data_IF_899919338122
#
_entry.id   IF_899919338122
#
_cell.length_a   1.000
_cell.length_b   1.000
_cell.length_c   1.000
_cell.angle_alpha   90.00
_cell.angle_beta   90.00
_cell.angle_gamma   90.00
#
_symmetry.space_group_name_H-M   'P 1'
#
loop_
_entity.id
_entity.type
_entity.pdbx_description
1 polymer ?
#
# COMPACT_ATOMS: atom_id res chain seq x y z
N UNK A 1 -6.84 3.30 -27.78
CA UNK A 1 -6.81 2.99 -26.38
C UNK A 1 -7.65 2.76 -25.36
N UNK A 2 -7.25 1.73 -24.52
CA UNK A 2 -8.05 1.94 -23.56
C UNK A 2 -8.19 2.93 -22.61
N UNK A 3 -9.80 3.03 -22.36
CA UNK A 3 -10.85 3.95 -21.67
C UNK A 3 -10.61 3.94 -20.07
N UNK A 4 -11.11 4.53 -19.12
CA UNK A 4 -11.12 4.23 -17.40
C UNK A 4 -12.61 3.16 -17.19
N UNK A 5 -13.09 3.19 -17.97
CA UNK A 5 -14.50 2.25 -18.11
C UNK A 5 -13.79 0.41 -18.30
N UNK A 6 -12.47 0.65 -19.25
CA UNK A 6 -11.80 -0.60 -19.25
C UNK A 6 -11.41 -0.97 -18.46
N UNK A 7 -10.80 -0.48 -16.93
CA UNK A 7 -10.37 -0.69 -16.01
C UNK A 7 -11.00 -1.81 -15.27
N UNK A 8 -10.01 -2.83 -14.99
CA UNK A 8 -10.58 -3.64 -14.54
C UNK A 8 -10.56 -3.78 -12.78
N UNK A 9 -11.40 -4.30 -11.84
CA UNK A 9 -11.79 -4.24 -10.64
C UNK A 9 -12.16 -5.50 -10.26
N UNK A 10 -10.71 -6.04 -9.21
CA UNK A 10 -10.83 -6.80 -8.48
C UNK A 10 -10.96 -6.68 -6.98
N UNK A 11 -11.99 -7.07 -6.34
CA UNK A 11 -11.98 -7.07 -4.77
C UNK A 11 -10.81 -7.67 -4.04
N UNK A 12 -9.90 -6.46 -3.38
CA UNK A 12 -8.41 -7.04 -2.55
C UNK A 12 -8.96 -8.28 -1.38
N UNK A 13 -8.38 -8.94 -0.96
CA UNK A 13 -8.61 -9.75 0.20
C UNK A 13 -7.69 -9.08 1.21
N UNK A 14 -8.13 -8.77 2.51
CA UNK A 14 -7.26 -8.38 3.50
C UNK A 14 -6.45 -9.43 3.92
N UNK A 15 -6.61 -10.91 4.35
CA UNK A 15 -6.01 -11.79 4.81
C UNK A 15 -4.71 -11.88 3.77
N UNK A 16 -4.79 -11.83 2.40
CA UNK A 16 -3.73 -12.01 1.16
C UNK A 16 -3.05 -11.02 1.79
N UNK A 17 -3.35 -9.60 1.70
CA UNK A 17 -2.42 -8.38 1.75
C UNK A 17 -1.69 -8.72 2.95
N UNK A 18 -2.47 -8.94 4.01
CA UNK A 18 -1.71 -8.97 5.35
C UNK A 18 -0.79 -9.55 5.26
N UNK A 19 -1.07 -10.73 5.15
CA UNK A 19 -0.10 -12.17 4.51
C UNK A 19 1.44 -11.76 3.95
N UNK A 20 1.32 -11.17 3.00
CA UNK A 20 2.21 -10.93 1.91
C UNK A 20 2.68 -9.77 2.35
N UNK A 21 2.60 -8.82 3.23
CA UNK A 21 2.79 -7.28 3.45
C UNK A 21 3.62 -7.93 4.93
N UNK A 22 2.98 -8.52 5.66
CA UNK A 22 3.85 -9.11 6.59
C UNK A 22 5.40 -9.52 6.99
N UNK A 23 4.96 -10.66 5.87
CA UNK A 23 6.17 -11.53 5.27
C UNK A 23 7.22 -10.53 4.44
N UNK A 24 7.15 -9.91 3.71
CA UNK A 24 7.55 -8.41 3.40
C UNK A 24 8.51 -7.30 4.24
N UNK A 25 7.78 -7.08 4.67
CA UNK A 25 8.27 -6.11 6.31
C UNK A 25 9.24 -7.25 6.95
N UNK A 26 8.74 -8.37 7.61
CA UNK A 26 10.02 -9.17 8.06
C UNK A 26 10.93 -9.31 7.81
N UNK A 27 11.05 -9.75 6.10
CA UNK A 27 12.50 -9.57 5.28
C UNK A 27 13.17 -8.72 5.26
N UNK A 28 12.34 -6.88 5.28
CA UNK A 28 13.01 -5.92 5.12
C UNK A 28 13.94 -5.68 6.24
N UNK A 29 13.00 -5.96 7.69
CA UNK A 29 13.91 -5.90 8.84
C UNK A 29 14.93 -6.65 8.96
N UNK A 30 14.80 -7.75 8.61
CA UNK A 30 16.36 -9.40 8.41
C UNK A 30 16.82 -8.92 7.78
N UNK A 31 16.94 -8.21 6.29
CA UNK A 31 17.69 -7.63 5.20
C UNK A 31 19.19 -7.28 6.17
N UNK A 32 20.19 -7.84 5.79
CA UNK A 32 21.64 -7.04 6.26
C UNK A 32 22.10 -6.23 5.33
N UNK A 33 21.51 -5.92 4.36
CA UNK A 33 21.97 -4.41 3.31
C UNK A 33 21.11 -3.40 2.61
N UNK A 34 21.07 -2.49 2.48
CA UNK A 34 20.95 -1.70 1.78
C UNK A 34 20.33 -2.02 0.63
N UNK A 35 20.99 -2.91 -0.12
CA UNK A 35 20.56 -3.33 -1.44
C UNK A 35 19.31 -3.87 -1.39
N UNK A 36 19.38 -5.39 -0.38
CA UNK A 36 18.08 -6.13 0.11
C UNK A 36 16.40 -5.24 0.60
N UNK A 37 16.99 -4.27 1.52
CA UNK A 37 15.93 -3.56 2.23
C UNK A 37 15.48 -2.81 0.75
N UNK A 38 16.31 -2.26 0.07
CA UNK A 38 15.60 -1.33 -1.60
C UNK A 38 14.80 -2.25 -2.56
N UNK A 39 14.99 -3.50 -2.66
CA UNK A 39 14.42 -4.67 -3.11
C UNK A 39 13.13 -4.84 -2.90
N UNK A 40 12.88 -5.35 -1.17
CA UNK A 40 12.29 -5.16 -0.60
C UNK A 40 11.33 -4.27 -0.50
N UNK A 41 11.83 -2.72 -0.20
CA UNK A 41 10.67 -1.34 -0.29
C UNK A 41 10.13 -1.76 -1.41
N UNK A 42 10.73 -2.25 -2.94
CA UNK A 42 9.73 -1.87 -3.70
C UNK A 42 8.85 -2.91 -4.19
N UNK A 43 9.02 -3.99 -3.72
CA UNK A 43 7.76 -5.00 -3.38
C UNK A 43 6.70 -4.47 -2.47
N UNK A 44 7.22 -3.77 -1.49
CA UNK A 44 6.22 -3.64 -0.49
C UNK A 44 5.29 -1.88 -1.10
N UNK A 45 6.27 -1.45 -1.91
CA UNK A 45 4.78 -0.17 -2.79
C UNK A 45 4.41 -0.92 -3.56
N UNK A 46 4.68 -1.93 -4.38
CA UNK A 46 3.75 -2.63 -5.91
C UNK A 46 2.66 -3.18 -5.14
N UNK A 47 2.87 -4.12 -3.47
CA UNK A 47 1.57 -4.96 -3.24
C UNK A 47 0.56 -3.66 -3.06
N UNK A 48 1.28 -2.24 -2.27
CA UNK A 48 0.14 -1.10 -1.51
C UNK A 48 0.04 -0.31 -2.94
N UNK A 49 0.60 -0.24 -3.97
CA UNK A 49 -0.18 0.77 -5.37
C UNK A 49 -1.46 -0.68 -5.88
N UNK A 50 -1.37 -1.63 -5.49
CA UNK A 50 -2.58 -2.54 -6.17
C UNK A 50 -3.94 -2.61 -5.34
N UNK A 51 -3.46 -2.72 -4.18
CA UNK A 51 -4.72 -2.16 -3.01
C UNK A 51 -5.23 -0.76 -3.51
N UNK A 52 -4.12 0.23 -3.19
CA UNK A 52 -4.38 1.40 -3.76
C UNK A 52 -5.65 1.60 -4.62
N UNK A 53 -5.17 0.84 -5.79
CA UNK A 53 -5.83 1.24 -7.43
C UNK A 53 -7.03 0.64 -7.33
N UNK A 54 -7.27 -0.67 -6.77
CA UNK A 54 -8.63 -1.09 -6.75
C UNK A 54 -10.09 -0.34 -5.76
N UNK A 55 -8.96 0.53 -4.39
CA UNK A 55 -9.92 1.22 -3.82
C UNK A 55 -9.79 2.41 -4.16
N UNK A 56 -9.24 2.93 -5.37
CA UNK A 56 -9.25 4.28 -5.91
C UNK A 56 -10.28 4.02 -7.28
N UNK A 57 -10.46 3.07 -7.60
CA UNK A 57 -11.22 2.49 -8.71
C UNK A 57 -12.77 2.41 -7.99
N UNK A 58 -13.38 1.90 -6.78
CA UNK A 58 -13.86 2.03 -6.28
C UNK A 58 -14.70 3.07 -5.66
N UNK A 59 -13.92 4.02 -5.09
CA UNK A 59 -14.37 5.59 -4.73
C UNK A 59 -14.71 6.38 -5.98
N UNK A 60 -13.60 6.36 -7.01
CA UNK A 60 -14.30 7.00 -8.60
C UNK A 60 -15.94 6.63 -9.18
N UNK A 61 -15.64 5.13 -9.25
CA UNK A 61 -17.23 4.72 -9.81
C UNK A 61 -18.43 4.79 -8.94
N UNK A 62 -18.10 4.78 -7.63
CA UNK A 62 -19.06 5.05 -6.34
C UNK A 62 -19.29 6.66 -6.47
N UNK A 63 -18.44 7.27 -5.95
CA UNK A 63 -18.68 8.77 -6.77
C UNK A 63 -19.28 9.50 -7.58
N UNK A 64 -19.31 8.68 -9.15
CA UNK A 64 -20.01 9.05 -10.49
C UNK A 64 -21.29 8.48 -9.95
N UNK A 65 -21.95 7.60 -9.27
CA UNK A 65 -22.75 7.20 -9.28
C UNK A 65 -23.56 6.40 -8.05
N UNK A 66 -24.05 7.34 -6.98
CA UNK A 66 -23.94 6.46 -5.56
C UNK A 66 -25.44 5.75 -5.14
N UNK A 67 -25.74 5.24 -6.05
CA UNK A 67 -27.11 4.71 -6.37
C UNK A 67 -26.87 3.19 -6.96
N UNK A 68 -25.32 2.92 -7.15
CA UNK A 68 -24.78 1.75 -8.05
C UNK A 68 -24.82 0.94 -6.69
N UNK A 69 -25.64 -0.20 -6.35
CA UNK A 69 -25.60 -1.11 -5.40
C UNK A 69 -24.39 -1.87 -4.81
N UNK A 70 -23.84 -2.05 -6.11
CA UNK A 70 -22.29 -2.75 -6.13
C UNK A 70 -20.89 -2.08 -5.68
N UNK A 71 -21.08 -0.45 -6.39
CA UNK A 71 -19.93 0.15 -5.77
C UNK A 71 -20.16 0.80 -4.86
N UNK A 72 -21.68 0.82 -3.81
CA UNK A 72 -21.40 1.10 -2.63
C UNK A 72 -21.08 0.03 -1.55
N UNK A 73 -21.35 -1.41 -2.13
CA UNK A 73 -20.75 -2.41 -1.31
C UNK A 73 -19.69 -2.77 -1.42
N UNK A 74 -18.74 -2.22 -2.42
CA UNK A 74 -17.33 -2.08 -2.31
C UNK A 74 -16.87 -1.11 -1.50
N UNK A 75 -17.32 0.21 -2.18
CA UNK A 75 -17.13 1.21 -1.51
C UNK A 75 -16.87 1.24 0.41
N UNK A 76 -18.31 0.47 1.13
CA UNK A 76 -18.28 0.19 2.48
C UNK A 76 -17.07 -0.70 2.80
N UNK A 77 -16.94 -1.78 1.91
CA UNK A 77 -15.83 -2.62 2.21
C UNK A 77 -14.50 -2.25 2.52
N UNK A 78 -14.27 -1.50 1.63
CA UNK A 78 -12.88 -0.30 1.70
C UNK A 78 -13.13 0.39 2.91
N UNK A 79 -14.04 1.14 3.22
CA UNK A 79 -14.32 1.48 4.61
C UNK A 79 -13.86 1.15 6.32
N UNK A 80 -14.32 -0.21 5.55
CA UNK A 80 -13.99 -1.29 6.91
C UNK A 80 -12.36 -1.87 6.57
N UNK A 81 -11.80 -1.48 5.88
CA UNK A 81 -10.86 -2.68 5.55
C UNK A 81 -9.46 -1.67 5.71
N UNK A 82 -9.61 -0.22 4.81
CA UNK A 82 -8.54 0.96 4.70
C UNK A 82 -8.02 1.14 6.55
N UNK A 83 -8.48 1.41 7.44
CA UNK A 83 -7.93 1.10 8.63
C UNK A 83 -6.81 0.06 8.73
N UNK A 84 -7.37 -0.71 8.87
CA UNK A 84 -6.19 -1.95 8.86
C UNK A 84 -5.40 -2.18 8.07
N UNK A 85 -5.55 -1.70 6.82
CA UNK A 85 -4.19 -1.60 5.89
C UNK A 85 -3.33 -0.43 5.99
N UNK A 86 -4.08 0.40 7.03
CA UNK A 86 -3.10 1.79 7.35
C UNK A 86 -2.51 1.49 8.13
N UNK A 87 -3.05 0.74 9.31
CA UNK A 87 -1.64 -0.13 10.41
C UNK A 87 -0.89 -0.49 9.93
N UNK A 88 -1.17 -1.40 8.36
CA UNK A 88 0.18 -2.17 8.03
C UNK A 88 1.35 -0.69 7.60
N UNK A 89 0.75 -0.11 7.29
CA UNK A 89 1.63 0.73 6.21
C UNK A 89 2.37 1.56 7.88
N UNK A 90 1.74 1.95 8.68
CA UNK A 90 2.49 2.76 9.76
C UNK A 90 3.46 1.82 10.23
N UNK A 91 3.28 0.24 10.65
CA UNK A 91 4.47 -0.72 10.98
C UNK A 91 5.13 -0.52 9.96
N UNK A 92 4.99 -0.41 8.53
CA UNK A 92 6.76 -0.49 7.34
C UNK A 92 7.09 0.70 7.65
N UNK A 93 6.45 2.29 7.77
CA UNK A 93 6.96 3.09 8.50
C UNK A 93 8.19 3.52 9.50
N UNK A 94 7.16 2.48 10.62
CA UNK A 94 8.11 2.48 11.69
C UNK A 94 9.95 1.13 11.02
N UNK A 95 9.48 0.55 10.48
CA UNK A 95 10.73 -0.34 10.13
C UNK A 95 11.75 0.44 9.14
N UNK A 96 11.25 1.29 8.43
CA UNK A 96 11.54 2.48 7.85
C UNK A 96 12.81 2.55 8.38
N UNK A 97 12.14 3.98 9.18
CA UNK A 97 12.96 4.71 9.80
C UNK A 97 14.01 4.09 10.86
N UNK A 98 13.41 3.07 11.36
CA UNK A 98 14.68 2.47 12.69
C UNK A 98 15.49 1.45 11.51
N UNK A 99 15.41 1.31 10.55
CA UNK A 99 16.38 0.69 9.30
C UNK A 99 17.83 1.56 10.02
N UNK A 100 18.81 0.40 9.91
CA UNK A 100 20.19 0.70 10.12
C UNK A 100 20.62 1.53 8.58
N UNK A 101 19.86 1.11 7.65
CA UNK A 101 20.28 1.65 6.25
C UNK A 101 19.14 3.09 6.19
N UNK A 102 18.81 3.86 7.05
CA UNK A 102 17.89 4.20 6.62
C UNK A 102 18.34 6.04 5.72
N UNK A 103 19.90 5.82 6.38
CA UNK A 103 20.36 7.18 5.12
C UNK A 103 20.60 6.82 3.87
N UNK A 104 20.70 5.75 3.43
CA UNK A 104 21.27 5.43 2.24
C UNK A 104 19.69 5.21 1.89
N UNK A 105 18.62 4.88 2.38
CA UNK A 105 17.61 4.59 1.60
C UNK A 105 16.83 5.94 1.62
N UNK A 106 16.96 6.91 2.10
CA UNK A 106 16.71 8.28 2.51
C UNK A 106 17.40 9.08 1.19
N UNK A 107 18.33 8.57 0.80
CA UNK A 107 19.17 9.07 -0.48
C UNK A 107 18.30 8.47 -1.58
N UNK A 108 18.40 7.36 -1.57
CA UNK A 108 17.34 6.68 -2.76
C UNK A 108 16.43 6.99 -2.86
N UNK A 109 15.44 6.95 -2.25
CA UNK A 109 13.77 7.36 -2.15
C UNK A 109 13.13 8.89 -1.51
N UNK A 110 14.46 9.28 -1.84
CA UNK A 110 14.11 11.19 -1.09
C UNK A 110 13.92 11.17 -0.02
N UNK A 111 14.44 12.59 0.88
CA UNK A 111 14.00 13.18 1.93
C UNK A 111 12.51 13.46 2.06
N UNK A 112 11.79 13.56 1.27
CA UNK A 112 10.32 13.51 1.20
C UNK A 112 9.50 12.74 1.68
N UNK A 113 9.85 11.84 1.72
CA UNK A 113 9.73 10.39 1.72
C UNK A 113 9.33 10.41 3.59
N UNK A 114 10.66 10.20 3.68
CA UNK A 114 11.36 10.17 5.56
C UNK A 114 10.69 11.31 5.77
N UNK A 115 10.24 12.31 5.46
CA UNK A 115 9.39 13.79 6.54
C UNK A 115 8.32 13.00 6.28
N UNK A 116 7.24 12.92 5.71
CA UNK A 116 5.88 11.94 5.52
C UNK A 116 5.91 10.86 6.44
N UNK A 117 7.06 10.21 6.67
CA UNK A 117 7.16 8.85 7.60
C UNK A 117 7.21 9.72 9.18
N UNK A 118 7.92 10.42 9.39
CA UNK A 118 7.55 11.17 10.60
C UNK A 118 6.74 11.64 10.85
N UNK A 119 5.78 12.01 10.41
CA UNK A 119 4.73 13.30 10.99
C UNK A 119 3.63 12.04 11.28
#
# INVERSE_FOLDING_TARGET
>A
MPTFKDYYYERPTLESLETEFKKLLHQFDQAPSFALQNEIMTKINELRTEFESMQTLVYIRHSINTTDEFYEKENDYFDEISPLYEGLVHQYYQSLINSENHAALEKRWGKQLFRIVKL
#
